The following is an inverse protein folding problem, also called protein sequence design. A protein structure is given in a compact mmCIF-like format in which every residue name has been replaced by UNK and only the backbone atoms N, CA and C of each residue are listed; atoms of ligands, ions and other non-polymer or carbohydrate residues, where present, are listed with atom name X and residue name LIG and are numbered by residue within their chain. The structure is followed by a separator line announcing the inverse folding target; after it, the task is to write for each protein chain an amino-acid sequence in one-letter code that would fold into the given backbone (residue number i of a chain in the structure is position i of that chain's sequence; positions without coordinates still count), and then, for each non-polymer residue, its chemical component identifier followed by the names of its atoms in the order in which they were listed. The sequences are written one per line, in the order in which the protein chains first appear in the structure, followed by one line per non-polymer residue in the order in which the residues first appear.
data_IF_259552496742
#
_entry.id   IF_259552496742
#
_cell.length_a   1.000
_cell.length_b   1.000
_cell.length_c   1.000
_cell.angle_alpha   90.00
_cell.angle_beta   90.00
_cell.angle_gamma   90.00
#
_symmetry.space_group_name_H-M   'P 1'
#
loop_
_entity.id
_entity.type
_entity.pdbx_description
1 polymer ?
#
# COMPACT_ATOMS: atom_id res chain seq x y z
N UNK A 1 12.60 -13.51 23.25
CA UNK A 1 13.63 -14.48 22.11
C UNK A 1 13.28 -13.13 20.50
N UNK A 2 14.17 -13.20 20.50
CA UNK A 2 14.42 -12.28 19.01
C UNK A 2 13.74 -13.17 18.16
N UNK A 3 12.90 -12.66 17.16
CA UNK A 3 12.49 -13.27 15.74
C UNK A 3 13.46 -13.34 15.12
N UNK A 4 14.17 -13.88 14.25
CA UNK A 4 14.81 -14.05 13.26
C UNK A 4 14.23 -13.19 11.83
N UNK A 5 14.80 -11.89 11.60
CA UNK A 5 13.59 -11.32 10.96
C UNK A 5 13.43 -12.27 9.61
N UNK A 6 12.25 -12.85 9.85
CA UNK A 6 11.26 -13.08 8.71
C UNK A 6 10.74 -12.50 7.96
N UNK A 7 11.06 -12.78 7.05
CA UNK A 7 9.66 -11.39 5.66
C UNK A 7 8.67 -11.86 5.94
N UNK A 8 7.80 -11.36 6.25
CA UNK A 8 6.43 -12.02 6.67
C UNK A 8 5.30 -11.85 5.65
N UNK A 9 5.94 -10.44 5.02
CA UNK A 9 4.93 -10.48 3.61
C UNK A 9 5.04 -11.07 2.78
N UNK A 10 6.00 -12.38 2.40
CA UNK A 10 6.64 -13.14 1.48
C UNK A 10 5.43 -14.47 1.72
N UNK A 11 5.31 -14.67 2.97
CA UNK A 11 4.53 -15.34 2.70
C UNK A 11 2.92 -14.38 3.06
N UNK A 12 2.47 -14.51 3.80
CA UNK A 12 1.24 -13.30 3.63
C UNK A 12 0.44 -13.19 2.68
N UNK A 13 1.46 -12.33 1.81
CA UNK A 13 0.79 -12.20 0.14
C UNK A 13 0.72 -13.36 -0.60
N UNK A 14 1.09 -14.44 -0.43
CA UNK A 14 1.55 -15.31 -1.51
C UNK A 14 -0.03 -16.54 -0.83
N UNK A 15 -0.44 -16.56 0.13
CA UNK A 15 -1.70 -17.67 1.01
C UNK A 15 -2.76 -16.83 0.82
N UNK A 16 -2.79 -15.95 1.96
CA UNK A 16 -3.73 -15.37 2.78
C UNK A 16 -4.61 -13.97 2.14
N UNK A 17 -3.61 -13.20 1.42
CA UNK A 17 -3.74 -11.63 1.38
C UNK A 17 -5.26 -12.00 0.16
N UNK A 18 -5.42 -12.21 -0.87
CA UNK A 18 -6.27 -12.19 -1.25
C UNK A 18 -7.46 -12.82 -0.77
N UNK A 19 -7.73 -13.83 -0.38
CA UNK A 19 -8.63 -14.70 0.52
C UNK A 19 -9.04 -13.91 1.51
N UNK A 20 -8.37 -12.80 2.49
CA UNK A 20 -8.96 -12.28 3.31
C UNK A 20 -9.09 -10.98 3.13
N UNK A 21 -8.75 -10.40 2.22
CA UNK A 21 -9.21 -8.80 1.84
C UNK A 21 -9.83 -8.34 0.35
N UNK A 22 -9.77 -10.11 -0.27
CA UNK A 22 -9.78 -9.60 -1.86
C UNK A 22 -11.76 -9.15 -1.89
N UNK A 23 -12.52 -9.32 -1.28
CA UNK A 23 -14.38 -8.81 -1.21
C UNK A 23 -13.92 -7.66 -1.01
N UNK A 24 -12.36 -6.84 -0.56
CA UNK A 24 -12.68 -5.25 -0.72
C UNK A 24 -12.62 -4.51 -1.96
N UNK A 25 -11.49 -5.10 -2.59
CA UNK A 25 -11.19 -5.11 -3.87
C UNK A 25 -11.66 -5.18 -5.63
N UNK A 26 -12.95 -3.90 -5.29
CA UNK A 26 -13.90 -3.71 -6.12
C UNK A 26 -13.22 -2.81 -6.92
N UNK A 27 -14.04 -3.19 -8.68
CA UNK A 27 -13.45 -2.47 -9.71
C UNK A 27 -14.12 -0.63 -9.43
N UNK A 28 -15.27 -0.62 -9.06
CA UNK A 28 -15.58 0.97 -8.47
C UNK A 28 -15.05 1.84 -7.38
N UNK A 29 -14.67 0.80 -6.43
CA UNK A 29 -13.80 1.41 -5.46
C UNK A 29 -12.02 1.42 -5.99
N UNK A 30 -11.67 0.54 -7.03
CA UNK A 30 -10.34 0.82 -7.84
C UNK A 30 -10.48 2.34 -8.29
N UNK A 31 -11.15 2.46 -9.40
CA UNK A 31 -11.79 3.89 -10.00
C UNK A 31 -11.63 5.18 -9.07
N UNK A 32 -12.92 4.80 -8.34
CA UNK A 32 -12.57 6.47 -7.38
C UNK A 32 -11.29 6.70 -6.85
N UNK A 33 -10.50 5.71 -5.93
CA UNK A 33 -9.26 5.96 -5.59
C UNK A 33 -8.49 6.57 -6.40
N UNK A 34 -8.25 5.68 -7.73
CA UNK A 34 -7.72 6.07 -9.19
C UNK A 34 -8.08 7.82 -9.27
N UNK A 35 -9.67 7.79 -9.39
CA UNK A 35 -9.75 9.36 -9.83
C UNK A 35 -9.28 10.32 -8.30
N UNK A 36 -9.16 9.82 -7.32
CA UNK A 36 -8.33 10.75 -6.60
C UNK A 36 -7.24 11.25 -6.64
N UNK A 37 -6.34 9.61 -6.79
CA UNK A 37 -5.37 9.93 -7.02
C UNK A 37 -4.77 10.92 -8.38
N UNK A 38 -5.26 10.93 -9.52
CA UNK A 38 -5.28 11.72 -10.42
C UNK A 38 -5.06 13.06 -10.66
N UNK A 39 -6.43 13.51 -9.77
CA UNK A 39 -6.89 14.95 -9.54
C UNK A 39 -5.98 15.39 -7.97
N UNK A 40 -5.63 14.78 -7.04
CA UNK A 40 -4.92 15.02 -6.01
C UNK A 40 -3.20 15.42 -6.22
N UNK A 41 -2.68 14.57 -7.30
CA UNK A 41 -1.57 14.65 -8.15
C UNK A 41 -1.56 15.53 -9.14
N UNK A 42 -2.80 16.15 -9.74
CA UNK A 42 -2.72 17.05 -10.78
C UNK A 42 -2.28 16.35 -11.81
N UNK A 43 -2.23 15.40 -12.56
CA UNK A 43 -1.57 14.64 -13.17
C UNK A 43 -1.74 14.84 -14.92
N UNK A 44 -1.10 15.11 -15.64
CA UNK A 44 -1.29 15.76 -16.93
C UNK A 44 -1.34 14.58 -17.65
N UNK A 45 -2.33 14.46 -18.78
CA UNK A 45 -2.25 12.93 -20.22
C UNK A 45 -1.18 12.57 -20.39
N UNK A 46 -0.89 11.49 -20.03
CA UNK A 46 0.88 10.63 -20.31
C UNK A 46 1.54 10.78 -19.56
N UNK A 47 1.19 11.56 -18.45
CA UNK A 47 2.39 11.41 -17.22
C UNK A 47 2.83 10.06 -17.02
N UNK A 48 4.08 9.29 -16.47
CA UNK A 48 4.32 8.68 -16.26
C UNK A 48 4.33 8.33 -14.37
N UNK A 49 3.42 6.94 -14.57
CA UNK A 49 3.38 7.23 -12.79
C UNK A 49 3.53 5.55 -12.51
N UNK A 50 4.46 5.80 -11.30
CA UNK A 50 5.07 4.17 -10.66
C UNK A 50 3.78 3.87 -9.94
N UNK A 51 2.81 2.92 -9.70
CA UNK A 51 2.16 1.72 -8.91
C UNK A 51 3.18 1.16 -7.96
N UNK A 52 3.86 1.61 -7.22
CA UNK A 52 4.83 1.03 -5.76
C UNK A 52 3.76 0.34 -5.04
N UNK A 53 4.53 -1.26 -4.98
CA UNK A 53 3.40 -2.19 -4.59
C UNK A 53 1.98 -2.33 -5.60
N UNK A 54 1.78 -2.71 -6.78
CA UNK A 54 0.95 -3.04 -7.34
C UNK A 54 0.12 -4.28 -7.14
N UNK A 55 0.56 -5.21 -6.59
CA UNK A 55 -0.36 -6.26 -6.40
C UNK A 55 -0.87 -6.73 -7.74
N UNK A 56 -1.73 -7.07 -7.85
CA UNK A 56 -2.27 -7.58 -8.80
C UNK A 56 -3.01 -6.70 -9.97
N UNK A 57 -2.57 -4.87 -9.94
CA UNK A 57 -2.80 -4.11 -10.17
C UNK A 57 -4.05 -3.40 -10.58
N UNK A 58 -5.04 -3.44 -9.32
CA UNK A 58 -6.24 -2.76 -9.47
C UNK A 58 -6.27 -1.16 -10.06
N UNK A 59 -4.99 -0.51 -9.36
CA UNK A 59 -5.11 0.75 -9.75
C UNK A 59 -3.95 1.37 -10.66
N UNK A 60 -3.28 0.29 -11.22
CA UNK A 60 -2.27 0.03 -12.26
C UNK A 60 -3.48 0.45 -13.42
N UNK A 61 -4.14 -0.69 -13.29
CA UNK A 61 -4.89 -0.56 -14.59
C UNK A 61 -5.98 0.63 -14.58
N UNK A 62 -6.38 1.16 -13.52
CA UNK A 62 -7.65 2.38 -13.68
C UNK A 62 -6.60 3.81 -13.75
N UNK A 63 -5.23 3.90 -13.40
CA UNK A 63 -4.55 4.94 -13.77
C UNK A 63 -4.31 4.51 -15.83
N UNK A 64 -4.07 3.30 -15.89
CA UNK A 64 -3.92 3.66 -17.41
C UNK A 64 -5.17 3.41 -18.55
N UNK A 65 -6.19 3.03 -17.20
CA UNK A 65 -7.32 3.70 -18.39
C UNK A 65 -7.80 5.07 -18.63
N UNK A 66 -6.90 5.77 -17.77
CA UNK A 66 -6.99 7.10 -17.73
C UNK A 66 -6.12 8.15 -18.12
N UNK A 67 -5.05 7.15 -19.28
CA UNK A 67 -4.06 7.47 -19.99
C UNK A 67 -3.14 8.62 -19.64
N UNK A 68 -2.68 7.58 -18.77
CA UNK A 68 -1.39 7.70 -17.82
C UNK A 68 -0.55 6.41 -18.61
N UNK A 69 0.76 6.31 -18.77
CA UNK A 69 2.07 5.19 -18.75
C UNK A 69 2.47 5.12 -17.28
N UNK A 70 1.79 3.94 -16.77
CA UNK A 70 1.89 3.16 -15.73
C UNK A 70 2.95 2.31 -15.82
N UNK A 71 4.18 2.26 -14.78
CA UNK A 71 4.66 0.88 -14.32
C UNK A 71 3.79 0.63 -13.13
N UNK A 72 4.06 -0.82 -13.07
CA UNK A 72 3.30 -1.20 -11.27
C UNK A 72 4.83 -2.20 -11.40
N UNK A 73 4.99 -1.85 -9.81
CA UNK A 73 6.23 -2.64 -9.33
C UNK A 73 5.90 -3.42 -8.00
N UNK A 74 5.83 -4.67 -7.55
CA UNK A 74 5.73 -5.40 -6.50
C UNK A 74 6.64 -6.51 -6.39
N UNK A 75 6.84 -6.83 -5.04
CA UNK A 75 8.03 -7.90 -4.76
C UNK A 75 7.43 -9.21 -5.44
N UNK A 76 6.04 -9.81 -5.22
CA UNK A 76 5.61 -10.87 -5.60
C UNK A 76 5.65 -11.19 -7.29
N UNK A 77 6.64 -11.95 -8.20
CA UNK A 77 6.05 -12.38 -9.54
C UNK A 77 4.80 -12.84 -9.83
N UNK A 78 4.14 -13.23 -8.94
CA UNK A 78 2.62 -13.73 -9.16
C UNK A 78 1.64 -12.57 -9.30
N UNK A 79 2.03 -11.75 -8.48
CA UNK A 79 1.35 -10.48 -8.45
C UNK A 79 1.27 -9.47 -10.01
N UNK A 80 2.56 -9.30 -10.38
CA UNK A 80 3.16 -8.79 -11.26
C UNK A 80 2.37 -9.37 -12.39
N UNK A 81 2.69 -10.41 -12.90
CA UNK A 81 1.46 -11.31 -13.61
C UNK A 81 0.21 -11.18 -14.04
N UNK A 82 -0.25 -11.40 -12.71
CA UNK A 82 -1.75 -10.83 -12.32
C UNK A 82 -2.39 -9.60 -12.87
N UNK A 83 -1.00 -8.32 -12.26
CA UNK A 83 -1.20 -6.87 -13.06
C UNK A 83 -1.43 -7.35 -14.46
N UNK A 84 -0.56 -7.76 -14.95
CA UNK A 84 -0.11 -7.81 -16.78
C UNK A 84 -1.38 -8.29 -17.11
N UNK A 85 -1.89 -9.50 -16.78
CA UNK A 85 -3.29 -10.19 -17.18
C UNK A 85 -4.33 -9.46 -16.85
N UNK A 86 -4.76 -8.66 -15.85
CA UNK A 86 -5.53 -7.52 -15.69
C UNK A 86 -5.60 -6.19 -16.54
N UNK A 87 -4.76 -5.69 -16.97
CA UNK A 87 -4.07 -4.93 -18.05
C UNK A 87 -4.83 -5.46 -19.06
N UNK A 88 -4.67 -7.12 -19.49
CA UNK A 88 -4.68 -7.08 -21.04
C UNK A 88 -6.40 -7.10 -20.60
N UNK A 89 -6.74 -8.13 -19.99
CA UNK A 89 -8.32 -7.78 -19.63
C UNK A 89 -9.10 -6.72 -20.31
N UNK A 90 -8.82 -5.56 -19.79
CA UNK A 90 -8.81 -4.31 -19.72
C UNK A 90 -8.88 -3.33 -20.79
N UNK A 91 -8.32 -4.09 -21.98
CA UNK A 91 -7.37 -3.48 -23.24
C UNK A 91 -6.56 -2.09 -22.77
N UNK A 92 -5.68 -2.10 -21.44
CA UNK A 92 -4.83 -1.34 -21.80
C UNK A 92 -3.38 -1.74 -21.57
N UNK A 93 -2.65 -0.47 -21.39
CA UNK A 93 -0.94 -1.58 -21.31
C UNK A 93 -0.79 -1.21 -20.11
N UNK A 94 0.42 -1.41 -19.49
CA UNK A 94 1.42 -1.25 -18.11
C UNK A 94 2.74 -1.79 -18.57
N UNK A 95 3.11 -1.32 -17.80
CA UNK A 95 4.62 -1.83 -17.70
C UNK A 95 4.94 -2.66 -16.06
N UNK A 96 5.18 -3.87 -16.53
CA UNK A 96 5.32 -4.66 -14.98
C UNK A 96 6.71 -4.87 -14.86
N UNK A 97 7.57 -4.90 -13.34
CA UNK A 97 8.97 -5.29 -12.88
C UNK A 97 8.88 -5.51 -11.20
N UNK A 98 9.17 -7.09 -11.28
CA UNK A 98 9.19 -8.01 -9.94
C UNK A 98 10.40 -7.04 -9.61
N UNK A 99 9.96 -6.36 -8.37
CA UNK A 99 11.28 -5.90 -7.69
C UNK A 99 11.02 -5.17 -6.12
N UNK A 100 11.93 -5.30 -5.21
CA UNK A 100 11.55 -4.72 -4.33
C UNK A 100 11.52 -3.40 -4.11
N UNK A 101 10.33 -2.67 -3.15
CA UNK A 101 10.39 -1.09 -3.18
C UNK A 101 11.64 -0.23 -2.48
N UNK A 102 12.62 -1.10 -2.07
CA UNK A 102 13.58 -0.34 -1.50
C UNK A 102 14.78 -0.25 -2.17
N UNK A 103 14.93 -0.81 -3.06
CA UNK A 103 15.85 -0.88 -4.65
C UNK A 103 14.65 -0.62 -6.10
N UNK A 104 14.55 -0.19 -5.96
CA UNK A 104 13.31 0.94 -7.15
C UNK A 104 14.30 0.76 -9.07
N UNK A 105 14.22 -0.20 -9.52
CA UNK A 105 15.57 0.05 -10.74
C UNK A 105 14.97 1.03 -11.95
N UNK A 106 14.60 2.26 -11.54
CA UNK A 106 14.78 3.28 -12.27
C UNK A 106 15.20 4.75 -11.31
N UNK A 107 15.47 5.97 -12.70
CA UNK A 107 16.45 6.85 -12.07
C UNK A 107 15.32 8.01 -12.44
N UNK A 108 15.03 8.69 -12.58
CA UNK A 108 14.46 10.05 -12.74
C UNK A 108 13.13 9.86 -13.99
N UNK A 109 12.74 9.47 -13.63
CA UNK A 109 11.86 8.40 -14.97
C UNK A 109 10.07 9.12 -14.48
N UNK A 110 9.85 8.71 -13.52
CA UNK A 110 8.66 8.94 -13.00
C UNK A 110 8.14 10.63 -12.58
N UNK A 111 6.39 10.87 -13.18
CA UNK A 111 6.18 12.34 -12.85
C UNK A 111 5.79 12.41 -11.31
N UNK A 112 4.96 10.73 -11.09
CA UNK A 112 4.13 10.60 -9.96
C UNK A 112 4.43 9.25 -9.20
N UNK A 113 5.04 8.74 -8.71
CA UNK A 113 4.81 7.30 -7.10
C UNK A 113 3.66 7.51 -6.62
N UNK A 114 2.98 6.16 -7.00
CA UNK A 114 1.34 6.06 -5.73
C UNK A 114 2.11 5.10 -5.02
N UNK A 115 2.14 5.28 -3.94
CA UNK A 115 1.75 3.50 -2.84
C UNK A 115 0.55 3.71 -2.07
N UNK A 116 -0.02 2.88 -2.52
CA UNK A 116 -1.65 2.79 -1.92
C UNK A 116 -1.80 1.44 -1.18
N UNK A 117 -2.85 1.10 -0.47
CA UNK A 117 -3.37 0.75 0.30
C UNK A 117 -2.83 0.25 1.72
N UNK A 118 -1.62 0.76 2.25
CA UNK A 118 -0.98 0.91 3.37
C UNK A 118 0.28 0.00 3.31
N UNK A 119 0.99 -0.38 1.66
CA UNK A 119 1.97 -0.80 1.86
C UNK A 119 3.14 -0.63 2.55
N UNK A 120 3.32 0.51 2.58
CA UNK A 120 4.30 1.43 3.14
C UNK A 120 4.03 0.91 5.31
N UNK A 121 5.72 0.52 5.77
CA UNK A 121 5.63 0.31 7.25
C UNK A 121 5.71 -0.92 7.41
N UNK A 122 6.23 -1.83 6.26
CA UNK A 122 5.64 -3.03 6.66
C UNK A 122 6.93 -4.01 6.54
N UNK A 123 8.21 -2.77 6.51
CA UNK A 123 9.88 -3.41 6.88
C UNK A 123 10.06 -3.33 8.17
N UNK A 124 11.23 -3.89 8.66
CA UNK A 124 11.74 -4.26 10.20
C UNK A 124 11.91 -3.07 10.42
N UNK A 125 12.30 -2.28 10.27
CA UNK A 125 12.94 -0.50 10.88
C UNK A 125 12.60 0.40 10.09
N UNK A 126 12.72 1.65 10.72
CA UNK A 126 11.83 3.23 10.29
C UNK A 126 13.70 3.28 9.29
N UNK A 127 14.99 2.60 9.39
CA UNK A 127 16.03 2.73 8.45
C UNK A 127 15.64 2.01 7.40
N UNK A 128 14.87 0.57 7.17
CA UNK A 128 14.50 -0.32 6.02
C UNK A 128 13.54 0.87 5.26
N UNK A 129 12.65 1.19 5.82
CA UNK A 129 11.36 2.42 5.45
C UNK A 129 12.10 3.52 5.16
N UNK A 130 12.96 3.75 5.18
CA UNK A 130 14.01 5.16 4.59
C UNK A 130 14.31 5.02 3.61
N UNK A 131 15.00 3.33 3.10
CA UNK A 131 15.79 3.63 1.86
C UNK A 131 14.41 2.95 0.72
N UNK A 132 13.28 3.13 1.06
CA UNK A 132 11.71 3.18 0.02
C UNK A 132 11.65 4.40 -0.21
N UNK A 133 11.89 5.61 0.62
CA UNK A 133 11.83 6.70 0.38
C UNK A 133 13.24 7.38 -0.43
N UNK A 134 13.97 7.08 0.03
CA UNK A 134 15.74 7.22 -0.60
C UNK A 134 15.36 6.88 -2.33
N UNK A 135 14.55 5.69 -2.26
CA UNK A 135 14.69 4.91 -3.80
C UNK A 135 13.49 5.27 -4.79
N UNK A 136 12.69 5.55 -4.20
CA UNK A 136 11.40 6.48 -4.71
C UNK A 136 12.12 8.64 -4.94
N UNK A 137 12.84 9.04 -3.93
CA UNK A 137 12.96 10.03 -4.88
C UNK A 137 13.77 9.88 -5.80
N UNK A 138 14.72 9.26 -5.85
CA UNK A 138 15.68 8.55 -7.27
C UNK A 138 15.11 8.30 -8.28
N UNK A 139 13.79 7.42 -8.27
CA UNK A 139 13.17 7.46 -9.29
C UNK A 139 12.06 8.18 -9.71
N UNK A 140 11.09 9.42 -9.28
CA UNK A 140 10.80 10.56 -9.35
C UNK A 140 11.83 11.69 -10.16
N UNK A 141 11.54 12.04 -11.40
CA UNK A 141 12.21 13.49 -11.69
C UNK A 141 12.01 14.54 -10.58
N UNK A 142 12.96 15.62 -10.95
CA UNK A 142 12.76 17.32 -10.14
C UNK A 142 11.36 17.63 -10.35
N UNK A 143 10.69 17.81 -9.19
CA UNK A 143 9.27 18.11 -9.31
C UNK A 143 8.40 17.36 -9.15
N UNK A 144 8.61 15.98 -9.14
CA UNK A 144 7.76 15.06 -8.71
C UNK A 144 7.09 14.64 -7.93
N UNK A 145 6.06 13.89 -7.97
CA UNK A 145 4.72 13.46 -6.82
C UNK A 145 4.79 12.39 -6.05
N UNK A 146 4.55 12.36 -5.03
CA UNK A 146 4.79 10.86 -4.14
C UNK A 146 3.20 10.77 -3.38
N UNK A 147 2.60 10.00 -3.63
CA UNK A 147 1.62 9.76 -2.62
C UNK A 147 1.58 8.53 -1.98
N UNK A 148 1.60 8.77 -1.05
CA UNK A 148 1.61 7.39 0.35
C UNK A 148 0.06 7.93 0.86
N UNK A 149 -0.81 6.13 0.75
CA UNK A 149 -1.91 5.71 1.09
C UNK A 149 -1.86 5.20 2.19
N UNK A 150 -1.68 5.67 3.43
CA UNK A 150 -1.48 4.83 4.78
C UNK A 150 -2.77 4.94 6.01
N UNK A 151 -2.77 3.74 6.79
CA UNK A 151 -3.71 4.01 7.60
C UNK A 151 -3.38 4.94 9.10
N UNK A 152 -4.18 5.47 9.23
CA UNK A 152 -4.31 6.34 10.24
C UNK A 152 -4.41 5.95 11.68
N UNK A 153 -2.62 6.39 12.53
CA UNK A 153 -2.57 5.59 13.58
C UNK A 153 -3.37 6.15 14.57
N UNK A 154 -3.54 7.33 14.77
CA UNK A 154 -4.70 8.22 15.26
C UNK A 154 -6.02 7.35 15.70
N UNK A 155 -6.52 7.23 14.55
CA UNK A 155 -7.72 6.35 14.19
C UNK A 155 -7.65 5.37 14.23
N UNK A 156 -6.95 4.56 14.37
CA UNK A 156 -6.14 2.93 14.54
C UNK A 156 -6.05 2.65 16.10
N UNK A 157 -6.09 3.57 17.13
CA UNK A 157 -5.83 3.85 18.30
C UNK A 157 -7.24 3.87 18.88
N UNK A 158 -7.78 4.83 18.40
CA UNK A 158 -9.03 5.35 19.02
C UNK A 158 -10.40 4.01 18.43
N UNK A 159 -9.82 3.76 17.08
CA UNK A 159 -10.95 2.26 17.01
C UNK A 159 -10.30 1.02 17.10
N UNK A 160 -9.44 0.96 17.94
CA UNK A 160 -9.01 -0.72 17.90
C UNK A 160 -9.76 -1.78 19.05
N UNK A 161 -10.00 -2.88 18.21
CA UNK A 161 -10.21 -3.95 18.47
C UNK A 161 -9.52 -5.09 18.01
N UNK A 162 -8.93 -5.49 19.74
CA UNK A 162 -8.24 -6.60 19.56
C UNK A 162 -8.51 -8.08 18.96
N UNK A 163 -10.30 -8.71 19.24
CA UNK A 163 -10.54 -9.90 18.14
C UNK A 163 -11.56 -9.10 17.35
N UNK A 164 -11.50 -9.80 16.06
CA UNK A 164 -11.87 -9.54 15.12
C UNK A 164 -12.60 -10.83 14.23
N UNK A 165 -13.71 -10.93 13.30
CA UNK A 165 -13.58 -12.01 12.29
C UNK A 165 -14.11 -11.64 11.10
N UNK A 166 -14.26 -12.79 10.11
CA UNK A 166 -15.08 -12.24 9.50
C UNK A 166 -15.24 -13.81 8.28
N UNK A 167 -16.17 -13.96 7.51
CA UNK A 167 -16.67 -15.21 6.49
C UNK A 167 -15.96 -15.01 5.03
N UNK A 168 -14.96 -15.44 4.09
CA UNK A 168 -15.05 -15.44 3.19
C UNK A 168 -16.05 -15.73 2.29
N UNK A 169 -15.88 -15.33 1.14
CA UNK A 169 -16.88 -15.94 0.08
C UNK A 169 -17.08 -17.24 -0.49
N UNK A 170 -16.04 -17.97 -0.24
CA UNK A 170 -15.83 -19.38 0.33
C UNK A 170 -16.62 -20.37 1.20
N UNK A 171 -17.13 -19.41 2.24
CA UNK A 171 -17.29 -20.01 3.43
C UNK A 171 -16.11 -20.35 4.73
N UNK A 172 -15.05 -19.79 4.06
CA UNK A 172 -13.74 -20.07 5.57
C UNK A 172 -13.82 -18.80 6.41
N UNK A 173 -13.67 -18.98 7.32
CA UNK A 173 -13.90 -17.88 9.03
C UNK A 173 -12.54 -17.80 8.88
N UNK A 174 -12.19 -16.31 8.84
CA UNK A 174 -10.79 -15.75 9.31
C UNK A 174 -11.30 -15.24 10.86
N UNK A 175 -10.49 -15.67 11.66
CA UNK A 175 -10.57 -14.94 12.98
C UNK A 175 -9.16 -14.12 12.91
N UNK A 176 -9.52 -12.79 13.77
CA UNK A 176 -8.34 -12.36 12.99
C UNK A 176 -8.01 -11.42 15.16
N UNK A 177 -6.84 -11.78 15.37
CA UNK A 177 -6.41 -10.95 16.81
C UNK A 177 -5.13 -9.87 16.06
N UNK A 178 -5.15 -8.59 17.01
CA UNK A 178 -4.47 -7.74 16.70
C UNK A 178 -4.39 -7.53 17.77
N UNK A 179 -2.70 -7.16 18.32
CA UNK A 179 -1.78 -6.42 18.93
C UNK A 179 -0.73 -5.26 18.80
N UNK A 180 -1.42 -4.60 18.84
CA UNK A 180 -0.67 -2.97 19.03
C UNK A 180 0.01 -2.48 20.30
N UNK A 181 1.48 -3.25 19.60
CA UNK A 181 2.68 -2.46 20.77
C UNK A 181 2.74 -0.98 20.45
N UNK A 182 2.40 -0.01 21.89
CA UNK A 182 2.35 1.40 22.18
C UNK A 182 3.86 1.93 21.54
N UNK A 183 5.21 1.15 22.08
CA UNK A 183 5.85 1.81 21.86
C UNK A 183 6.83 1.58 20.94
N UNK A 184 6.63 0.48 19.83
CA UNK A 184 7.36 0.35 18.70
C UNK A 184 5.85 0.88 17.54
N UNK A 185 4.88 1.47 18.28
CA UNK A 185 4.13 1.64 16.93
C UNK A 185 3.35 0.24 16.01
N UNK A 186 3.57 -0.45 16.35
CA UNK A 186 3.15 -1.87 15.42
C UNK A 186 2.35 -2.59 15.86
N UNK A 187 1.19 -2.93 14.92
CA UNK A 187 -0.06 -3.33 14.63
C UNK A 187 0.50 -4.86 14.32
N UNK A 188 0.53 -6.05 15.36
CA UNK A 188 0.79 -7.17 14.58
C UNK A 188 -0.51 -7.93 14.15
N UNK A 189 -1.50 -8.63 13.17
CA UNK A 189 -2.23 -9.57 12.84
C UNK A 189 -1.63 -10.85 12.86
N UNK A 190 -2.71 -11.74 13.41
CA UNK A 190 -2.73 -13.03 13.52
C UNK A 190 -3.90 -13.68 12.75
N UNK A 191 -4.15 -14.86 12.14
CA UNK A 191 -4.85 -14.78 11.35
C UNK A 191 -5.20 -16.68 12.13
N UNK A 192 -6.38 -17.05 12.55
CA UNK A 192 -6.85 -18.61 12.55
C UNK A 192 -8.27 -18.56 11.85
N UNK A 193 -7.32 -19.55 10.36
CA UNK A 193 -7.90 -19.64 9.25
C UNK A 193 -9.06 -20.71 9.55
N UNK A 194 -10.14 -21.06 9.27
CA UNK A 194 -11.11 -22.46 9.77
C UNK A 194 -11.86 -22.38 8.37
N UNK A 195 -11.60 -23.79 7.70
CA UNK A 195 -12.38 -24.47 6.25
C UNK A 195 -13.49 -24.44 6.80
N UNK A 196 -14.22 -24.49 5.32
CA UNK A 196 -16.21 -25.17 5.82
C UNK A 196 -16.07 -26.46 5.93
N UNK A 197 -15.08 -27.42 6.04
CA UNK A 197 -15.06 -28.55 6.76
C UNK A 197 -14.32 -28.91 8.29
N UNK A 198 -13.55 -27.98 8.55
CA UNK A 198 -13.57 -27.83 10.23
C UNK A 198 -11.82 -27.86 10.41
N UNK A 199 -11.17 -27.71 9.36
CA UNK A 199 -9.56 -27.68 9.08
C UNK A 199 -9.62 -26.79 9.51
N UNK A 200 -8.56 -26.63 10.81
CA UNK A 200 -7.82 -25.46 11.10
C UNK A 200 -6.60 -25.28 11.19
N UNK A 201 -6.13 -23.74 10.31
CA UNK A 201 -4.96 -23.70 10.80
C UNK A 201 -4.56 -22.16 11.24
N UNK A 202 -3.36 -21.74 11.50
CA UNK A 202 -2.93 -20.87 11.58
C UNK A 202 -1.94 -19.89 11.05
N UNK A 203 -2.13 -18.57 10.45
CA UNK A 203 -1.64 -17.88 9.62
C UNK A 203 -1.02 -16.50 9.84
N UNK A 204 0.54 -16.18 9.65
CA UNK A 204 1.10 -14.88 10.03
C UNK A 204 0.50 -13.89 9.28
N UNK A 205 -0.26 -13.25 10.18
CA UNK A 205 -0.99 -12.20 9.28
C UNK A 205 -0.48 -10.85 8.56
N UNK A 206 0.00 -9.55 9.54
CA UNK A 206 0.56 -8.62 9.11
C UNK A 206 1.04 -7.77 10.49
N UNK A 207 1.99 -7.08 9.93
CA UNK A 207 3.29 -6.95 10.86
C UNK A 207 3.39 -5.06 10.47
N UNK A 208 2.73 -4.03 10.78
CA UNK A 208 2.50 -2.83 10.42
C UNK A 208 3.12 -1.74 10.89
N UNK A 209 4.31 -0.95 10.72
CA UNK A 209 4.39 -0.08 11.87
C UNK A 209 3.84 1.28 11.27
N UNK A 210 2.78 1.86 12.24
CA UNK A 210 1.73 2.98 11.81
C UNK A 210 2.63 4.31 12.36
N UNK A 211 2.80 5.16 11.35
CA UNK A 211 3.87 6.32 11.40
C UNK A 211 2.18 7.53 11.93
N UNK A 212 2.51 8.54 12.62
CA UNK A 212 1.99 9.70 12.71
C UNK A 212 2.73 10.72 11.47
N UNK A 213 1.57 11.64 11.19
CA UNK A 213 1.81 12.41 10.23
C UNK A 213 3.60 12.99 10.30
N UNK A 214 3.64 13.61 11.97
CA UNK A 214 4.94 14.06 11.92
C UNK A 214 5.95 13.18 12.00
N UNK A 215 5.78 12.32 12.40
CA UNK A 215 7.35 11.37 11.49
C UNK A 215 7.28 11.07 10.52
N UNK A 216 6.07 10.97 9.61
CA UNK A 216 6.31 11.38 7.99
C UNK A 216 6.51 11.79 7.31
N UNK A 217 6.43 13.48 8.14
CA UNK A 217 6.61 14.70 7.44
C UNK A 217 8.23 15.06 7.70
N UNK A 218 8.90 14.11 9.11
CA UNK A 218 10.22 14.46 8.94
C UNK A 218 11.03 13.51 8.35
N UNK A 219 10.69 12.34 8.29
CA UNK A 219 11.01 11.61 7.05
C UNK A 219 11.34 11.44 5.67
N UNK A 220 10.18 12.00 5.51
CA UNK A 220 10.27 13.01 3.64
C UNK A 220 10.87 13.65 3.83
N UNK A 221 10.84 14.73 4.70
CA UNK A 221 11.62 16.07 4.68
C UNK A 221 13.31 15.45 4.09
N UNK A 222 13.84 14.77 5.23
CA UNK A 222 14.99 14.41 5.55
C UNK A 222 15.43 13.23 4.11
N UNK A 223 14.79 13.47 3.00
CA UNK A 223 14.49 12.81 1.72
C UNK A 223 14.68 13.50 0.67
N UNK A 224 14.61 14.90 0.98
CA UNK A 224 14.49 16.23 0.05
C UNK A 224 13.03 15.49 -0.82
N UNK A 225 12.10 15.31 0.11
CA UNK A 225 10.65 16.07 -0.04
C UNK A 225 9.86 16.77 0.65
N UNK A 226 9.29 17.58 0.03
CA UNK A 226 7.97 18.71 0.67
C UNK A 226 6.73 18.25 0.84
N UNK A 227 6.14 17.76 2.23
CA UNK A 227 4.47 17.43 1.79
C UNK A 227 3.82 18.73 1.82
N UNK A 228 2.71 18.35 0.77
CA UNK A 228 2.27 19.42 -0.01
C UNK A 228 0.82 19.38 0.08
N UNK A 229 0.38 18.13 0.86
CA UNK A 229 -1.29 17.89 1.13
C UNK A 229 -1.49 16.81 2.17
N UNK A 230 -2.32 16.24 3.18
CA UNK A 230 -2.57 15.64 3.50
C UNK A 230 -4.44 15.30 3.66
N UNK A 231 -4.76 14.18 3.32
CA UNK A 231 -6.14 13.89 3.13
C UNK A 231 -6.18 12.83 4.14
N UNK A 232 -7.81 12.61 4.49
CA UNK A 232 -8.23 11.74 5.60
C UNK A 232 -8.89 10.85 4.86
N UNK A 233 -9.17 10.45 3.73
CA UNK A 233 -9.64 9.74 2.77
C UNK A 233 -9.88 10.12 0.90
N UNK A 234 -10.62 9.64 0.38
CA UNK A 234 -10.73 9.36 -0.84
C UNK A 234 -11.02 10.54 -1.55
N UNK A 235 -12.55 10.96 -0.80
CA UNK A 235 -13.69 12.28 -0.75
C UNK A 235 -12.98 13.22 -0.36
N UNK A 236 -11.45 13.42 -0.59
CA UNK A 236 -10.42 14.88 0.27
C UNK A 236 -10.93 15.17 1.83
N UNK A 237 -11.48 14.03 2.29
CA UNK A 237 -11.43 14.26 3.11
C UNK A 237 -10.83 15.30 4.61
N UNK A 238 -10.63 16.29 5.40
CA UNK A 238 -10.03 16.70 6.08
C UNK A 238 -9.07 15.35 7.18
N UNK A 239 -8.19 15.70 6.87
CA UNK A 239 -7.42 14.60 7.68
C UNK A 239 -7.49 14.68 9.24
N UNK A 240 -7.68 13.73 10.08
CA UNK A 240 -8.19 14.33 11.77
C UNK A 240 -8.08 12.40 12.31
N UNK A 241 -8.36 12.91 13.73
CA UNK A 241 -8.28 11.50 14.36
C UNK A 241 -9.24 10.77 14.15
N UNK A 242 -10.44 11.32 13.36
CA UNK A 242 -11.82 10.56 12.93
C UNK A 242 -11.91 9.88 11.58
N UNK A 243 -10.63 10.47 11.10
CA UNK A 243 -10.48 9.85 9.80
C UNK A 243 -9.54 8.37 9.58
N UNK A 244 -10.03 7.34 8.77
CA UNK A 244 -9.20 6.06 8.91
C UNK A 244 -8.20 6.03 7.89
N UNK A 245 -7.80 7.30 7.05
CA UNK A 245 -6.46 7.32 6.01
C UNK A 245 -5.69 8.16 6.89
N UNK A 246 -4.55 8.27 6.02
CA UNK A 246 -3.67 9.02 6.30
C UNK A 246 -2.92 9.14 4.99
N UNK A 247 -3.70 9.68 3.89
CA UNK A 247 -3.26 10.35 2.74
C UNK A 247 -2.12 11.46 2.21
N UNK A 248 -0.74 11.15 2.56
CA UNK A 248 -0.01 11.95 2.47
C UNK A 248 0.76 12.12 1.08
N UNK A 249 0.59 13.81 0.78
CA UNK A 249 1.27 14.00 -0.88
C UNK A 249 2.87 14.83 -0.67
N UNK A 250 3.62 14.24 -1.16
CA UNK A 250 4.79 15.23 -0.99
C UNK A 250 5.43 15.49 -2.99
N UNK A 251 6.20 16.71 -2.61
CA UNK A 251 6.75 16.89 -3.96
C UNK A 251 8.30 16.17 -3.68
N UNK A 252 9.00 15.84 -4.96
CA UNK A 252 10.49 16.36 -4.71
C UNK A 252 10.82 17.59 -5.46
N UNK A 253 12.11 17.70 -4.39
CA UNK A 253 12.40 19.01 -4.50
C UNK A 253 13.96 19.61 -5.54
#
# INVERSE_FOLDING_TARGET
MASQGFAWYLDFFRADYLNVYGHTFTDERAEKESSFVAGALVLKPGAQVLDLCCGQGRHAVQLAKRGFKVTGLDLNPDYVQLAQQAAIASNVSIETVAADMREIPFHNKFDAIVNMYSSFGYLESEAEDLKVLQSAAEALKSGGMLLLDMLNREWAIDNYIQNDWHIGADRTLYVERRDLDLATSRMHVHFIVVDPKGGRRESIGHNTRLYTLTEMTRLLEGVGFHVTAVFGGFERDVYSIGTRRMIVIARKG
#
